data_IF_607692559829
#
_entry.id   IF_607692559829
#
_cell.length_a   1.000
_cell.length_b   1.000
_cell.length_c   1.000
_cell.angle_alpha   90.00
_cell.angle_beta   90.00
_cell.angle_gamma   90.00
#
_symmetry.space_group_name_H-M   'P 1'
#
loop_
_entity.id
_entity.type
_entity.pdbx_description
1 polymer ?
#
# COMPACT_ATOMS: atom_id res chain seq x y z
N UNK A 1 -18.48 2.00 -4.64
CA UNK A 1 -17.79 1.07 -3.37
C UNK A 1 -17.23 1.83 -2.72
N UNK A 2 -17.15 1.70 -1.33
CA UNK A 2 -16.41 2.15 -0.31
C UNK A 2 -15.43 1.63 -0.23
N UNK A 3 -14.30 1.98 -0.74
CA UNK A 3 -12.61 1.67 -0.82
C UNK A 3 -11.78 2.35 0.41
N UNK A 4 -11.34 1.47 0.90
CA UNK A 4 -9.92 1.87 1.94
C UNK A 4 -8.65 1.89 0.88
N UNK A 5 -7.63 2.23 0.78
CA UNK A 5 -6.53 2.81 0.14
C UNK A 5 -5.19 2.71 1.47
N UNK A 6 -4.84 1.91 1.91
CA UNK A 6 -3.66 1.72 2.64
C UNK A 6 -2.03 2.52 2.14
N UNK A 7 -1.56 2.80 2.83
CA UNK A 7 -0.27 3.67 2.81
C UNK A 7 -1.07 4.90 1.40
N UNK A 8 -2.10 5.76 1.53
CA UNK A 8 -2.68 5.88 0.85
C UNK A 8 -2.46 7.48 0.42
N UNK A 9 -1.26 8.07 0.83
CA UNK A 9 -0.58 9.58 0.78
C UNK A 9 0.79 8.60 0.14
N UNK A 10 1.25 7.71 0.25
CA UNK A 10 2.59 7.31 -0.67
C UNK A 10 2.68 7.86 -1.91
N UNK A 11 3.45 6.99 -2.61
CA UNK A 11 3.24 7.45 -3.97
C UNK A 11 2.06 6.79 -5.18
N UNK A 12 2.34 5.02 -4.48
CA UNK A 12 1.54 3.89 -5.62
C UNK A 12 0.11 4.59 -4.97
N UNK A 13 -0.32 4.76 -3.48
CA UNK A 13 -1.21 4.76 -3.18
C UNK A 13 -2.06 5.75 -3.14
N UNK A 14 -1.64 7.42 -3.57
CA UNK A 14 -1.69 8.15 -3.85
C UNK A 14 -2.57 8.40 -5.29
N UNK A 15 -1.54 8.27 -6.17
CA UNK A 15 -1.90 7.29 -7.78
C UNK A 15 -3.51 6.63 -7.66
N UNK A 16 -3.41 5.57 -6.86
CA UNK A 16 -4.82 4.62 -6.81
C UNK A 16 -5.80 5.74 -5.84
N UNK A 17 -5.59 6.41 -5.39
CA UNK A 17 -6.36 6.99 -4.64
C UNK A 17 -7.05 7.81 -5.56
N UNK A 18 -6.32 9.01 -6.24
CA UNK A 18 -6.84 9.66 -7.79
C UNK A 18 -7.86 8.81 -8.67
N UNK A 19 -6.93 8.21 -9.31
CA UNK A 19 -7.88 7.12 -9.77
C UNK A 19 -9.49 6.75 -9.71
N UNK A 20 -9.11 5.85 -8.81
CA UNK A 20 -10.98 5.60 -8.38
C UNK A 20 -11.36 6.88 -8.04
N UNK A 21 -10.88 7.55 -7.21
CA UNK A 21 -12.19 8.85 -7.11
C UNK A 21 -12.85 9.13 -8.24
N UNK A 22 -12.19 9.27 -9.22
CA UNK A 22 -12.51 9.43 -10.74
C UNK A 22 -13.44 8.86 -11.56
N UNK A 23 -13.84 7.46 -10.85
CA UNK A 23 -14.66 6.33 -10.73
C UNK A 23 -15.81 6.66 -10.28
N UNK A 24 -16.30 7.56 -9.97
CA UNK A 24 -17.13 7.76 -8.53
C UNK A 24 -16.98 7.12 -7.54
N UNK A 25 -16.33 6.36 -7.22
CA UNK A 25 -15.88 5.31 -5.87
C UNK A 25 -15.53 6.77 -4.44
N UNK A 26 -16.29 5.95 -3.24
CA UNK A 26 -16.44 6.77 -1.88
C UNK A 26 -15.01 6.20 -1.44
N UNK A 27 -13.64 7.19 -1.73
CA UNK A 27 -12.34 6.20 -1.59
C UNK A 27 -11.65 7.12 -0.47
N UNK A 28 -11.09 6.24 0.65
CA UNK A 28 -10.59 6.91 1.85
C UNK A 28 -9.22 6.46 2.02
N UNK A 29 -8.54 7.24 1.92
CA UNK A 29 -7.11 6.84 2.37
C UNK A 29 -6.97 6.31 4.18
N UNK A 30 -5.48 5.50 4.12
CA UNK A 30 -4.96 5.22 5.66
C UNK A 30 -3.42 5.69 5.55
N UNK A 31 -2.75 6.53 5.96
CA UNK A 31 -1.41 7.12 6.12
C UNK A 31 -1.28 7.42 7.62
N UNK A 32 0.15 7.04 8.17
CA UNK A 32 0.04 7.97 9.32
C UNK A 32 1.31 8.91 8.93
N UNK A 33 1.41 9.18 7.77
CA UNK A 33 2.56 10.67 7.37
C UNK A 33 3.80 10.52 7.91
N UNK A 34 4.45 9.64 8.27
CA UNK A 34 5.57 9.76 8.47
C UNK A 34 6.62 9.88 7.34
N UNK A 35 6.15 10.05 6.42
CA UNK A 35 7.42 10.49 5.38
C UNK A 35 7.10 11.78 4.90
N UNK A 36 8.16 12.87 4.63
CA UNK A 36 8.07 14.03 4.43
C UNK A 36 7.50 14.53 3.03
N UNK A 37 7.16 13.44 2.10
CA UNK A 37 6.44 13.20 0.35
C UNK A 37 4.81 12.95 1.02
N UNK A 38 4.76 12.01 1.72
CA UNK A 38 3.17 11.76 1.81
C UNK A 38 2.50 13.20 2.54
N UNK A 39 3.04 14.47 2.99
CA UNK A 39 2.20 15.24 3.72
C UNK A 39 1.60 16.26 2.08
N UNK A 40 2.40 16.17 1.00
CA UNK A 40 2.78 16.96 -0.24
C UNK A 40 1.05 16.00 -0.39
N UNK A 41 1.37 14.78 -0.70
CA UNK A 41 -0.33 13.65 -1.27
C UNK A 41 -1.58 13.72 -0.58
N UNK A 42 -0.70 14.13 1.13
CA UNK A 42 -1.95 14.24 1.73
C UNK A 42 -3.15 15.54 1.29
N UNK A 43 -2.35 16.77 1.19
CA UNK A 43 -2.92 17.60 0.66
C UNK A 43 -3.44 17.74 -0.77
N UNK A 44 -2.91 17.14 -1.52
CA UNK A 44 -3.89 16.99 -2.68
C UNK A 44 -5.03 15.89 -2.66
N UNK A 45 -4.86 15.03 -2.09
CA UNK A 45 -5.89 14.08 -1.69
C UNK A 45 -7.39 14.61 -0.80
N UNK A 46 -6.75 15.13 -0.03
CA UNK A 46 -7.87 16.40 0.99
C UNK A 46 -8.99 17.52 -0.03
N UNK A 47 -7.89 17.87 -1.24
CA UNK A 47 -8.18 19.11 -2.20
C UNK A 47 -9.62 18.46 -3.17
N UNK A 48 -8.47 16.65 -2.99
CA UNK A 48 -9.87 15.99 -3.70
C UNK A 48 -11.28 15.46 -3.03
N UNK A 49 -11.31 16.04 -1.80
CA UNK A 49 -12.38 14.91 -0.78
C UNK A 49 -12.07 13.86 -0.51
N UNK A 50 -10.71 13.53 -0.15
CA UNK A 50 -10.13 12.37 -0.23
C UNK A 50 -9.72 12.28 1.61
N UNK A 51 -10.16 11.55 2.34
CA UNK A 51 -10.54 11.66 3.48
C UNK A 51 -9.25 10.33 3.89
N UNK A 52 -8.28 10.94 4.64
CA UNK A 52 -6.83 9.77 5.48
C UNK A 52 -7.46 10.24 6.83
N UNK A 53 -7.28 9.09 7.00
CA UNK A 53 -7.11 8.23 8.70
C UNK A 53 -5.71 8.43 9.11
N UNK A 54 -5.22 9.17 9.73
CA UNK A 54 -3.73 9.47 10.08
C UNK A 54 -3.43 7.74 11.16
N UNK A 55 -3.68 7.15 11.02
CA UNK A 55 -3.46 5.39 11.83
C UNK A 55 -2.08 5.02 11.29
N UNK A 56 -1.45 4.68 12.57
CA UNK A 56 -0.26 3.62 11.77
C UNK A 56 -0.62 1.99 11.81
N UNK A 57 -0.50 0.94 10.75
CA UNK A 57 -1.10 0.05 9.69
C UNK A 57 -1.13 -1.19 11.51
N UNK A 58 0.21 -0.58 12.23
CA UNK A 58 -0.43 -1.86 13.13
C UNK A 58 -0.74 -1.40 14.32
N UNK A 59 -1.77 -0.82 14.51
CA UNK A 59 -2.58 -0.02 15.12
C UNK A 59 -4.07 -0.89 14.97
N UNK A 60 -4.12 -2.07 15.51
CA UNK A 60 -5.22 -3.12 15.28
C UNK A 60 -6.43 -2.24 15.98
N UNK A 61 -6.14 -2.07 17.25
CA UNK A 61 -7.54 -1.49 17.73
C UNK A 61 -8.13 -0.10 16.88
N UNK A 62 -7.27 0.67 16.88
CA UNK A 62 -7.88 1.82 15.60
C UNK A 62 -7.98 1.14 14.04
N UNK A 63 -7.64 0.67 13.55
CA UNK A 63 -7.70 -0.33 12.56
C UNK A 63 -9.34 -1.05 12.14
N UNK A 64 -9.61 -1.78 13.55
CA UNK A 64 -11.04 -2.49 13.86
C UNK A 64 -12.30 -1.42 14.06
N UNK A 65 -11.46 -0.46 14.98
CA UNK A 65 -12.73 0.73 14.97
C UNK A 65 -12.87 1.54 13.72
N UNK A 66 -12.88 1.54 12.35
CA UNK A 66 -12.93 2.21 11.25
C UNK A 66 -14.51 1.68 10.66
N UNK A 67 -15.26 2.61 9.96
CA UNK A 67 -16.31 2.13 9.19
C UNK A 67 -16.01 0.62 8.43
N UNK A 68 -17.03 0.18 8.20
CA UNK A 68 -16.90 -1.32 6.94
C UNK A 68 -16.45 -0.51 5.59
N UNK A 69 -16.07 -1.51 4.64
CA UNK A 69 -15.11 -1.14 3.94
C UNK A 69 -15.78 -2.48 2.66
N UNK A 70 -16.43 -2.33 1.90
CA UNK A 70 -16.11 -2.75 0.55
C UNK A 70 -14.79 -3.32 -0.05
N UNK A 71 -13.78 -2.89 -0.37
CA UNK A 71 -12.49 -3.26 -0.16
C UNK A 71 -11.06 -2.53 -0.02
N UNK A 72 -10.44 -3.42 0.46
CA UNK A 72 -8.99 -2.76 0.78
C UNK A 72 -8.01 -2.85 -0.12
N UNK A 73 -6.94 -1.69 -0.04
CA UNK A 73 -6.17 -2.09 -1.13
C UNK A 73 -4.94 -1.76 -0.33
N UNK A 74 -4.14 -2.51 -0.27
CA UNK A 74 -2.72 -2.54 0.80
C UNK A 74 -1.66 -2.10 -0.29
N UNK A 75 -1.51 -0.97 0.36
CA UNK A 75 0.15 -0.08 -0.84
C UNK A 75 0.76 0.44 0.56
N UNK A 76 0.81 -0.20 2.06
CA UNK A 76 1.66 -0.13 3.21
C UNK A 76 2.66 -0.66 2.95
N UNK A 77 4.11 -0.18 2.83
CA UNK A 77 5.41 -0.99 3.44
C UNK A 77 6.26 -0.27 3.43
N UNK A 78 7.20 -0.86 4.29
CA UNK A 78 8.44 0.03 4.65
C UNK A 78 9.44 -0.86 3.46
N UNK A 79 9.99 -0.37 2.60
CA UNK A 79 9.77 -0.91 1.34
C UNK A 79 11.80 -0.41 1.30
N UNK A 80 12.36 0.46 2.11
CA UNK A 80 13.53 0.71 2.38
C UNK A 80 14.65 0.10 2.89
N UNK A 81 15.67 -0.64 2.14
CA UNK A 81 16.69 -1.48 2.63
C UNK A 81 17.14 -1.14 3.89
N UNK A 82 17.79 0.52 3.91
CA UNK A 82 18.43 1.19 4.71
C UNK A 82 17.88 0.98 6.10
N UNK A 83 16.53 1.29 6.39
CA UNK A 83 15.72 1.37 7.02
C UNK A 83 15.56 -0.11 7.85
N UNK A 84 15.52 -1.24 6.99
CA UNK A 84 15.05 -2.70 7.61
C UNK A 84 16.89 -3.18 8.35
N UNK A 85 17.93 -2.57 8.37
CA UNK A 85 19.26 -2.32 8.61
C UNK A 85 19.57 -1.65 10.10
N UNK A 86 18.97 -0.99 10.41
CA UNK A 86 18.12 0.19 11.30
C UNK A 86 17.29 -0.15 12.55
N UNK A 87 16.38 -0.70 11.73
CA UNK A 87 15.01 -0.66 12.30
C UNK A 87 14.31 -2.07 11.74
N UNK A 88 14.36 -3.20 12.51
CA UNK A 88 14.20 -4.41 11.81
C UNK A 88 12.42 -4.23 12.43
N UNK A 89 12.30 -4.24 13.93
CA UNK A 89 10.74 -3.92 14.17
C UNK A 89 9.63 -2.93 13.21
N UNK A 90 10.17 -2.05 13.23
CA UNK A 90 9.36 -0.88 12.04
C UNK A 90 9.13 -1.56 10.59
N UNK A 91 9.96 -3.03 10.30
CA UNK A 91 9.94 -3.28 9.01
C UNK A 91 8.98 -4.42 9.39
N UNK A 92 8.82 -5.10 10.41
CA UNK A 92 8.32 -6.21 11.05
C UNK A 92 6.71 -5.99 11.21
N UNK A 93 6.60 -4.97 11.52
CA UNK A 93 5.28 -4.11 12.02
C UNK A 93 4.82 -3.86 11.28
N UNK A 94 5.06 -3.19 10.21
CA UNK A 94 4.52 -2.44 8.81
C UNK A 94 3.94 -3.40 8.05
N UNK A 95 5.18 -4.12 7.54
CA UNK A 95 4.79 -5.06 6.45
C UNK A 95 4.06 -6.58 6.67
N UNK A 96 4.70 -7.52 8.33
CA UNK A 96 4.08 -8.55 8.56
C UNK A 96 2.25 -7.78 9.28
N UNK A 97 2.97 -7.55 10.30
CA UNK A 97 1.43 -7.29 11.50
C UNK A 97 0.36 -6.23 10.78
N UNK A 98 1.09 -5.47 10.24
CA UNK A 98 0.11 -4.65 9.42
C UNK A 98 -0.84 -4.92 8.55
N UNK A 99 -0.40 -5.69 7.41
CA UNK A 99 -1.04 -6.64 6.79
C UNK A 99 -2.02 -7.27 7.58
N UNK A 100 -1.14 -7.97 8.91
CA UNK A 100 -2.52 -8.97 9.45
C UNK A 100 -3.68 -8.57 10.01
N UNK A 101 -3.39 -6.82 10.50
CA UNK A 101 -4.45 -6.16 10.81
C UNK A 101 -5.28 -6.28 10.10
N UNK A 102 -5.17 -5.82 8.63
CA UNK A 102 -5.88 -5.90 7.26
C UNK A 102 -6.75 -6.84 7.17
N UNK A 103 -6.36 -8.22 7.06
CA UNK A 103 -6.67 -9.66 6.74
C UNK A 103 -7.80 -9.36 7.77
N UNK A 104 -7.70 -9.33 8.92
CA UNK A 104 -8.48 -9.25 10.28
C UNK A 104 -9.82 -8.50 9.93
N UNK A 105 -9.52 -7.24 9.60
CA UNK A 105 -10.52 -6.23 9.10
C UNK A 105 -10.93 -6.86 7.93
N UNK A 106 -10.50 -7.19 6.93
CA UNK A 106 -11.24 -7.69 5.71
C UNK A 106 -12.02 -8.57 6.00
N UNK A 107 -11.67 -9.57 6.91
CA UNK A 107 -12.69 -10.64 7.08
C UNK A 107 -13.66 -10.29 8.03
N UNK A 108 -13.60 -9.37 8.81
CA UNK A 108 -14.91 -8.36 9.92
C UNK A 108 -15.70 -7.93 8.80
N UNK A 109 -15.22 -7.36 7.74
CA UNK A 109 -16.19 -6.30 7.20
C UNK A 109 -16.79 -7.14 5.95
N UNK A 110 -16.29 -8.54 5.93
CA UNK A 110 -16.06 -9.22 4.76
C UNK A 110 -16.15 -8.59 3.30
N UNK A 111 -15.13 -8.01 3.14
CA UNK A 111 -14.31 -6.89 2.43
C UNK A 111 -13.45 -8.37 1.45
N UNK A 112 -13.44 -7.24 0.49
CA UNK A 112 -12.34 -8.11 -0.61
C UNK A 112 -11.05 -7.09 -0.33
N UNK A 113 -9.85 -7.60 -0.42
CA UNK A 113 -8.41 -7.30 -0.41
C UNK A 113 -7.33 -7.19 -1.40
N UNK A 114 -7.08 -6.28 -2.16
CA UNK A 114 -5.70 -6.70 -2.83
C UNK A 114 -4.66 -6.01 -2.53
N UNK A 115 -3.83 -7.02 -2.04
CA UNK A 115 -2.38 -6.77 -2.05
C UNK A 115 -1.04 -6.09 -2.40
N UNK A 116 -0.52 -5.40 -2.53
CA UNK A 116 0.37 -4.53 -3.69
C UNK A 116 2.25 -5.33 -3.58
N UNK A 117 1.88 -6.17 -3.89
CA UNK A 117 3.17 -7.16 -3.77
C UNK A 117 4.27 -6.62 -4.22
N UNK A 118 5.88 -7.40 -3.73
CA UNK A 118 6.94 -6.83 -4.97
C UNK A 118 7.24 -7.87 -5.74
N UNK A 119 8.09 -7.01 -6.88
CA UNK A 119 8.82 -7.24 -7.84
C UNK A 119 9.52 -8.58 -7.21
N UNK A 120 10.81 -8.28 -5.94
CA UNK A 120 11.93 -9.46 -5.59
C UNK A 120 11.31 -10.79 -5.09
N UNK A 121 10.32 -10.86 -5.57
CA UNK A 121 10.35 -12.31 -5.06
C UNK A 121 10.56 -13.65 -5.97
N UNK A 122 11.36 -12.98 -7.34
CA UNK A 122 11.87 -13.91 -8.23
C UNK A 122 12.98 -13.95 -8.47
N UNK A 123 13.91 -15.04 -8.31
CA UNK A 123 15.33 -14.89 -8.21
C UNK A 123 16.25 -14.12 -9.41
N UNK A 124 16.96 -13.64 -8.74
CA UNK A 124 17.53 -12.64 -10.25
C UNK A 124 18.65 -13.26 -10.70
N UNK A 125 18.89 -14.93 -10.46
CA UNK A 125 19.70 -15.42 -11.82
C UNK A 125 18.61 -16.39 -12.48
N UNK A 126 17.61 -16.63 -12.15
CA UNK A 126 16.15 -17.05 -12.83
C UNK A 126 16.04 -16.25 -13.94
N UNK A 127 15.97 -15.17 -12.96
CA UNK A 127 15.26 -13.95 -14.29
C UNK A 127 16.10 -13.47 -15.15
N UNK A 128 17.71 -13.23 -14.86
CA UNK A 128 18.50 -13.17 -15.97
C UNK A 128 18.95 -14.61 -17.16
N UNK A 129 18.46 -15.92 -16.43
CA UNK A 129 18.51 -16.99 -17.34
C UNK A 129 17.67 -17.36 -18.03
N UNK A 130 16.25 -16.35 -18.01
CA UNK A 130 15.16 -16.19 -18.95
C UNK A 130 15.20 -15.28 -19.45
N UNK A 131 15.62 -13.82 -19.68
CA UNK A 131 16.16 -13.32 -20.40
C UNK A 131 17.25 -13.34 -21.41
N UNK A 132 18.73 -14.09 -20.64
CA UNK A 132 19.81 -14.70 -21.74
C UNK A 132 19.51 -15.20 -22.73
N UNK A 133 18.40 -16.55 -22.25
CA UNK A 133 17.94 -17.79 -23.42
C UNK A 133 16.95 -16.81 -24.36
N UNK A 134 15.98 -15.97 -24.18
CA UNK A 134 14.96 -15.34 -25.07
C UNK A 134 15.80 -13.86 -25.92
N UNK A 135 16.90 -13.97 -25.77
CA UNK A 135 17.63 -12.89 -26.53
C UNK A 135 17.41 -11.44 -26.62
N UNK A 136 16.42 -11.14 -25.62
CA UNK A 136 15.37 -10.01 -25.07
C UNK A 136 16.54 -8.21 -25.29
N UNK A 137 17.67 -8.42 -25.73
CA UNK A 137 18.90 -7.33 -25.87
C UNK A 137 18.42 -6.85 -27.48
N UNK A 138 17.58 -7.34 -28.08
CA UNK A 138 17.81 -6.78 -29.48
C UNK A 138 16.12 -6.23 -29.63
N UNK A 139 15.43 -6.35 -28.60
CA UNK A 139 14.59 -5.55 -28.97
C UNK A 139 14.25 -4.30 -28.13
N UNK A 140 15.47 -3.68 -27.32
CA UNK A 140 15.37 -2.31 -26.75
C UNK A 140 17.09 -1.88 -27.85
N UNK A 141 16.27 -1.45 -28.65
CA UNK A 141 17.06 -0.64 -29.46
C UNK A 141 15.76 0.35 -29.87
#
# INVERSE_FOLDING_TARGET
MKILVTGGCGFVGANICLALKKKSNKVFSLDNLSRKSSVLNFEILKKKGIKNFKIDIFNEKKIQKLTKFDLIIDCCAEAAVEVSKKDIDRVFNTNLIGTFNLLKKAKKDKSKIIFISSSRVNSIIEINNIIGKKNLRKKIK
#
